data_IF_849673074650
#
_entry.id   IF_849673074650
#
_cell.length_a   1.000
_cell.length_b   1.000
_cell.length_c   1.000
_cell.angle_alpha   90.00
_cell.angle_beta   90.00
_cell.angle_gamma   90.00
#
_symmetry.space_group_name_H-M   'P 1'
#
loop_
_entity.id
_entity.type
_entity.pdbx_description
1 polymer ?
#
# COMPACT_ATOMS: atom_id res chain seq x y z
N UNK A 1 -21.48 22.38 8.90
CA UNK A 1 -21.52 21.69 7.94
C UNK A 1 -21.13 20.24 8.46
N UNK A 2 -21.93 19.55 8.93
CA UNK A 2 -21.35 18.06 9.35
C UNK A 2 -21.84 17.08 8.52
N UNK A 3 -20.23 17.16 7.87
CA UNK A 3 -19.30 16.44 6.97
C UNK A 3 -19.19 14.88 7.06
N UNK A 4 -19.67 14.43 8.63
CA UNK A 4 -18.65 12.83 9.01
C UNK A 4 -20.00 12.24 10.10
N UNK A 5 -21.26 12.90 9.63
CA UNK A 5 -22.31 12.01 10.39
C UNK A 5 -23.33 11.41 8.88
N UNK A 6 -22.61 10.03 8.77
CA UNK A 6 -23.29 9.45 7.77
C UNK A 6 -24.24 8.77 7.90
N UNK A 7 -24.13 8.40 9.29
CA UNK A 7 -25.65 7.32 9.73
C UNK A 7 -27.27 7.90 10.72
N UNK A 8 -26.69 9.40 10.77
CA UNK A 8 -28.48 10.12 11.18
C UNK A 8 -29.54 10.02 10.69
N UNK A 9 -29.92 9.16 9.37
CA UNK A 9 -30.99 9.36 8.34
C UNK A 9 -32.02 7.96 8.59
N UNK A 10 -32.91 8.42 9.56
CA UNK A 10 -33.91 7.20 9.48
C UNK A 10 -34.55 7.19 8.86
N UNK A 11 -33.79 5.85 7.86
CA UNK A 11 -35.03 6.25 6.39
C UNK A 11 -36.01 4.71 6.99
N UNK A 12 -37.12 5.07 6.30
CA UNK A 12 -38.35 4.12 6.44
C UNK A 12 -38.15 2.94 5.85
N UNK A 13 -38.34 2.05 6.76
CA UNK A 13 -37.99 0.94 6.63
C UNK A 13 -39.05 -0.36 5.54
N UNK A 14 -38.98 -0.29 4.45
CA UNK A 14 -39.90 -1.22 4.24
C UNK A 14 -39.11 -2.56 3.70
N UNK A 15 -39.48 -3.51 4.03
CA UNK A 15 -39.03 -4.65 3.87
C UNK A 15 -38.94 -4.91 2.69
N UNK A 16 -38.04 -5.29 2.12
CA UNK A 16 -37.97 -5.75 0.58
C UNK A 16 -37.66 -7.55 0.74
N UNK A 17 -38.29 -8.38 0.64
CA UNK A 17 -37.98 -10.12 0.58
C UNK A 17 -36.88 -9.87 -0.73
N UNK A 18 -35.65 -10.51 -0.08
CA UNK A 18 -34.52 -10.99 -0.71
C UNK A 18 -34.90 -11.89 -1.87
N UNK A 19 -34.61 -11.19 -3.13
CA UNK A 19 -34.78 -11.95 -4.09
C UNK A 19 -34.03 -13.07 -4.37
N UNK A 20 -34.45 -14.40 -4.00
CA UNK A 20 -33.75 -15.22 -4.71
C UNK A 20 -32.60 -15.69 -4.75
N UNK A 21 -31.66 -14.99 -4.52
CA UNK A 21 -30.31 -15.66 -4.25
C UNK A 21 -29.65 -16.07 -3.14
N UNK A 22 -29.43 -17.57 -3.17
CA UNK A 22 -29.63 -18.31 -2.09
C UNK A 22 -27.75 -18.23 -1.32
N UNK A 23 -26.81 -17.06 -2.38
CA UNK A 23 -25.69 -16.88 -1.35
C UNK A 23 -25.77 -15.36 -1.04
N UNK A 24 -27.12 -14.79 -1.19
CA UNK A 24 -27.10 -13.37 -0.07
C UNK A 24 -27.71 -13.84 1.28
N UNK A 25 -27.43 -13.03 2.22
CA UNK A 25 -28.17 -13.00 3.19
C UNK A 25 -28.36 -11.36 3.94
N UNK A 26 -30.00 -11.14 4.60
CA UNK A 26 -30.29 -10.19 4.96
C UNK A 26 -29.41 -9.31 5.75
N UNK A 27 -28.81 -8.09 5.91
CA UNK A 27 -29.20 -7.05 7.22
C UNK A 27 -29.79 -7.32 8.05
N UNK A 28 -28.84 -7.12 9.39
CA UNK A 28 -30.32 -7.02 10.29
C UNK A 28 -30.71 -6.04 10.47
N UNK A 29 -32.28 -5.68 11.10
CA UNK A 29 -32.93 -4.47 10.93
C UNK A 29 -32.51 -3.96 11.89
N UNK A 30 -31.69 -4.17 13.13
CA UNK A 30 -31.19 -3.06 14.26
C UNK A 30 -30.04 -3.44 14.48
N UNK A 31 -28.89 -2.63 14.67
CA UNK A 31 -27.39 -3.20 15.29
C UNK A 31 -27.32 -3.36 16.64
N UNK A 32 -26.00 -4.06 16.28
CA UNK A 32 -26.26 -5.45 17.64
C UNK A 32 -25.72 -3.97 19.04
N UNK A 33 -25.96 -4.61 20.26
CA UNK A 33 -25.63 -3.41 21.37
C UNK A 33 -23.72 -3.28 20.99
N UNK A 34 -23.54 -1.83 21.40
CA UNK A 34 -21.98 -1.58 21.16
C UNK A 34 -20.95 -2.00 22.42
N UNK A 35 -19.99 -3.08 21.77
CA UNK A 35 -19.07 -3.64 23.11
C UNK A 35 -18.46 -2.16 23.78
N UNK A 36 -18.17 -1.77 22.94
CA UNK A 36 -17.39 -0.12 23.08
C UNK A 36 -18.49 0.89 23.88
N UNK A 37 -19.50 0.65 24.08
CA UNK A 37 -20.63 1.49 24.21
C UNK A 37 -20.62 2.86 23.55
N UNK A 38 -21.54 3.75 23.72
CA UNK A 38 -21.65 4.97 22.76
C UNK A 38 -20.73 5.54 21.92
N UNK A 39 -20.66 6.02 20.78
CA UNK A 39 -20.10 6.41 19.64
C UNK A 39 -19.72 8.02 20.06
N UNK A 40 -18.37 8.21 19.96
CA UNK A 40 -17.76 9.93 20.51
C UNK A 40 -16.94 10.14 19.51
N UNK A 41 -16.71 9.32 18.27
CA UNK A 41 -15.80 9.88 17.39
C UNK A 41 -16.47 11.20 16.62
N UNK A 42 -15.84 12.00 15.79
CA UNK A 42 -16.26 13.38 15.50
C UNK A 42 -16.75 12.51 13.64
N UNK A 43 -15.39 11.22 13.09
CA UNK A 43 -15.87 10.73 12.19
C UNK A 43 -17.03 9.77 12.75
N UNK A 44 -17.67 9.27 11.16
CA UNK A 44 -18.62 8.23 11.27
C UNK A 44 -18.67 7.59 9.86
N UNK A 45 -18.41 6.61 9.17
CA UNK A 45 -18.50 6.80 7.80
C UNK A 45 -19.68 5.87 7.31
N UNK A 46 -19.85 5.66 5.95
CA UNK A 46 -21.27 4.69 5.29
C UNK A 46 -21.34 3.53 6.05
N UNK A 47 -20.68 2.90 6.67
CA UNK A 47 -20.41 1.20 7.39
C UNK A 47 -21.92 0.92 8.17
N UNK A 48 -22.16 0.58 8.12
CA UNK A 48 -23.49 0.41 9.44
C UNK A 48 -23.16 -0.33 10.80
N UNK A 49 -22.96 1.03 11.87
CA UNK A 49 -22.09 0.66 13.24
C UNK A 49 -22.87 -0.53 14.06
N UNK A 50 -21.92 -1.63 13.76
CA UNK A 50 -22.23 -2.71 14.78
C UNK A 50 -23.56 -3.76 13.98
N UNK A 51 -23.39 -3.69 13.09
CA UNK A 51 -24.33 -3.96 12.14
C UNK A 51 -24.45 -5.89 11.81
N UNK A 52 -23.07 -6.50 11.76
CA UNK A 52 -22.05 -7.85 11.57
C UNK A 52 -22.47 -8.01 13.50
N UNK A 53 -21.58 -7.69 14.28
CA UNK A 53 -21.32 -7.77 15.33
C UNK A 53 -21.04 -6.89 16.56
N UNK A 54 -21.11 -7.48 17.48
CA UNK A 54 -20.86 -6.19 19.17
C UNK A 54 -19.96 -5.83 19.12
N UNK A 55 -18.50 -6.52 18.60
CA UNK A 55 -17.19 -6.16 18.77
C UNK A 55 -16.65 -4.95 17.89
N UNK A 56 -17.01 -4.81 16.89
CA UNK A 56 -16.59 -4.07 15.97
C UNK A 56 -17.98 -3.31 14.96
N UNK A 57 -17.85 -1.84 15.14
CA UNK A 57 -18.15 -0.78 14.58
C UNK A 57 -18.52 -0.74 13.22
N UNK A 58 -17.50 -0.58 12.29
CA UNK A 58 -17.68 -0.84 11.33
C UNK A 58 -16.75 -1.86 10.54
N UNK A 59 -16.98 -3.47 9.86
CA UNK A 59 -16.73 -4.60 10.31
C UNK A 59 -15.33 -4.09 8.72
N UNK A 60 -16.30 -4.03 7.70
CA UNK A 60 -15.07 -4.12 6.86
C UNK A 60 -14.37 -3.16 6.83
N UNK A 61 -14.47 -1.71 7.34
CA UNK A 61 -13.30 -0.69 7.32
C UNK A 61 -12.50 -1.05 8.68
N UNK A 62 -12.62 -1.89 9.44
CA UNK A 62 -11.56 -2.55 10.32
C UNK A 62 -10.98 -3.10 9.76
N UNK A 63 -11.53 -4.38 8.88
CA UNK A 63 -10.70 -5.45 8.59
C UNK A 63 -9.80 -4.87 7.14
N UNK A 64 -9.81 -4.00 6.35
CA UNK A 64 -9.36 -3.43 5.10
C UNK A 64 -8.37 -2.60 5.81
N UNK A 65 -8.27 -2.33 6.80
CA UNK A 65 -6.86 -1.71 7.24
C UNK A 65 -5.53 -2.78 7.64
N UNK A 66 -6.13 -3.96 7.76
CA UNK A 66 -5.13 -5.08 7.43
C UNK A 66 -4.03 -4.80 6.13
N UNK A 67 -4.37 -4.39 5.46
CA UNK A 67 -3.66 -3.75 4.04
C UNK A 67 -2.33 -3.03 4.36
N UNK A 68 -2.55 -2.25 5.06
CA UNK A 68 -1.43 -1.22 5.94
C UNK A 68 -0.10 -2.24 6.79
N UNK A 69 -0.77 -2.91 7.49
CA UNK A 69 -0.11 -3.99 7.83
C UNK A 69 0.53 -4.88 7.19
N UNK A 70 0.12 -5.76 6.20
CA UNK A 70 0.97 -6.51 5.32
C UNK A 70 2.00 -5.47 4.83
N UNK A 71 1.57 -4.58 4.04
CA UNK A 71 2.68 -3.62 3.01
C UNK A 71 3.69 -3.46 3.99
N UNK A 72 3.55 -2.96 5.41
CA UNK A 72 4.83 -2.76 6.45
C UNK A 72 5.50 -3.96 6.79
N UNK A 73 4.96 -5.04 6.98
CA UNK A 73 5.76 -6.73 7.15
C UNK A 73 6.26 -6.41 6.07
N UNK A 74 6.33 -6.55 4.59
CA UNK A 74 6.98 -6.78 3.59
C UNK A 74 7.95 -5.47 3.26
N UNK A 75 7.92 -4.73 3.83
CA UNK A 75 9.08 -3.97 3.64
C UNK A 75 10.04 -3.87 4.60
N UNK A 76 9.86 -4.18 6.10
CA UNK A 76 10.44 -4.40 6.89
C UNK A 76 11.06 -5.94 6.55
N UNK A 77 10.83 -6.91 6.35
CA UNK A 77 11.05 -7.94 5.75
C UNK A 77 12.38 -8.14 4.32
N UNK A 78 11.85 -6.88 3.89
CA UNK A 78 12.71 -6.91 2.53
C UNK A 78 14.02 -6.37 3.06
N UNK A 79 14.17 -5.26 4.23
CA UNK A 79 14.83 -4.61 5.02
C UNK A 79 15.98 -5.61 5.95
N UNK A 80 15.47 -6.65 6.00
CA UNK A 80 16.59 -7.24 7.52
C UNK A 80 17.92 -7.62 7.39
N UNK A 81 18.67 -7.79 6.09
CA UNK A 81 19.94 -8.11 6.05
C UNK A 81 21.21 -6.83 5.24
N UNK A 82 20.27 -5.23 5.85
CA UNK A 82 20.57 -4.09 5.39
C UNK A 82 21.19 -3.49 6.49
N UNK A 83 22.18 -2.59 6.46
CA UNK A 83 23.17 -1.97 7.59
C UNK A 83 22.43 -0.58 7.81
N UNK A 84 21.49 -0.10 7.19
CA UNK A 84 20.75 0.84 7.54
C UNK A 84 19.60 0.50 7.92
N UNK A 85 18.93 -0.61 7.91
CA UNK A 85 17.77 -1.26 8.22
C UNK A 85 17.12 -0.19 9.28
N UNK A 86 17.02 -0.33 10.21
CA UNK A 86 16.53 0.81 11.15
C UNK A 86 15.65 2.08 10.43
N UNK A 87 16.84 2.87 9.65
CA UNK A 87 16.15 3.86 9.52
C UNK A 87 15.43 3.72 7.99
N UNK A 88 15.36 2.80 7.42
CA UNK A 88 14.96 2.25 6.34
C UNK A 88 13.42 1.69 6.55
N UNK A 89 13.50 1.19 7.79
CA UNK A 89 11.94 0.92 8.31
C UNK A 89 11.04 1.63 8.85
N UNK A 90 11.91 2.86 9.17
CA UNK A 90 10.81 3.70 9.94
C UNK A 90 9.45 4.20 9.04
N UNK A 91 9.32 4.50 8.09
CA UNK A 91 8.24 4.91 7.12
C UNK A 91 7.43 3.82 7.36
N UNK A 92 7.91 2.45 7.13
CA UNK A 92 6.96 0.98 7.49
C UNK A 92 6.45 0.90 8.44
N UNK A 93 7.59 1.43 9.43
CA UNK A 93 6.26 1.09 11.13
C UNK A 93 5.52 2.12 11.40
N UNK A 94 5.39 3.48 10.30
CA UNK A 94 4.82 4.37 10.37
C UNK A 94 3.18 4.01 9.85
N UNK A 95 3.02 3.16 8.39
CA UNK A 95 1.85 3.14 8.14
C UNK A 95 1.46 1.45 8.85
N UNK A 96 2.37 0.47 9.36
CA UNK A 96 1.89 0.25 10.50
C UNK A 96 1.46 0.08 11.58
N UNK A 97 1.76 1.62 12.32
CA UNK A 97 0.78 2.19 12.77
C UNK A 97 -0.42 2.78 12.55
N UNK A 98 -0.45 3.45 11.25
CA UNK A 98 -1.71 3.91 10.10
C UNK A 98 -2.73 2.84 10.67
N UNK A 99 -2.29 1.51 10.13
CA UNK A 99 -3.41 0.52 9.86
C UNK A 99 -3.74 -0.35 10.99
N UNK A 100 -2.84 -0.18 12.37
CA UNK A 100 -3.34 -0.68 13.67
C UNK A 100 -4.51 0.48 14.63
N UNK A 101 -4.11 1.62 14.41
CA UNK A 101 -4.56 3.07 14.68
C UNK A 101 -6.02 3.36 14.08
N UNK A 102 -5.96 3.01 12.62
CA UNK A 102 -7.43 3.21 11.92
C UNK A 102 -8.24 1.83 12.30
N UNK A 103 -7.50 0.86 12.71
CA UNK A 103 -8.54 -0.57 12.36
C UNK A 103 -9.35 -0.59 14.35
N UNK A 104 -7.75 -0.21 15.07
CA UNK A 104 -8.78 0.27 15.87
C UNK A 104 -9.94 1.55 16.58
N UNK A 105 -9.48 2.43 15.73
CA UNK A 105 -10.77 3.45 15.62
C UNK A 105 -12.11 2.89 14.78
N UNK A 106 -12.37 2.44 14.12
CA UNK A 106 -13.05 1.95 13.28
C UNK A 106 -13.69 0.86 13.82
N UNK A 107 -12.88 -0.16 14.71
CA UNK A 107 -13.85 -1.51 16.00
C UNK A 107 -14.35 -0.58 16.94
N UNK A 108 -14.13 0.22 17.43
CA UNK A 108 -14.58 0.99 18.63
C UNK A 108 -15.62 2.50 18.54
N UNK A 109 -15.09 3.30 17.78
CA UNK A 109 -15.49 4.61 17.16
C UNK A 109 -15.52 5.96 18.46
N UNK A 110 -14.50 5.70 19.30
CA UNK A 110 -13.79 6.60 20.01
C UNK A 110 -13.34 7.97 19.95
N UNK A 111 -13.50 9.02 20.30
CA UNK A 111 -12.76 10.26 19.79
C UNK A 111 -10.88 9.68 20.10
N UNK A 112 -10.17 9.08 21.16
CA UNK A 112 -9.08 8.70 21.48
C UNK A 112 -8.61 8.11 20.59
N UNK A 113 -9.63 6.90 19.93
CA UNK A 113 -8.99 6.08 18.82
C UNK A 113 -9.20 6.64 17.10
N UNK A 114 -9.75 7.69 17.15
CA UNK A 114 -9.89 8.43 16.20
C UNK A 114 -8.55 9.43 16.06
N UNK A 115 -8.47 10.10 17.18
CA UNK A 115 -6.90 11.00 17.25
C UNK A 115 -5.42 9.78 17.27
N UNK A 116 -5.65 8.58 17.65
CA UNK A 116 -4.86 7.77 17.39
C UNK A 116 -4.46 7.55 15.75
N UNK A 117 -5.38 7.29 14.57
CA UNK A 117 -5.53 6.93 13.45
C UNK A 117 -5.45 8.66 12.85
N UNK A 118 -5.52 9.49 13.30
CA UNK A 118 -5.38 10.71 12.60
C UNK A 118 -4.11 11.25 12.58
N UNK A 119 -3.22 10.65 14.01
CA UNK A 119 -2.11 11.24 14.37
C UNK A 119 -0.64 9.92 13.42
N UNK A 120 -1.33 8.86 13.42
CA UNK A 120 -0.44 7.80 13.18
C UNK A 120 -0.37 8.10 11.41
N UNK A 121 -1.35 8.76 10.45
CA UNK A 121 -1.41 9.07 9.30
C UNK A 121 -0.10 10.45 9.23
N UNK A 122 -0.44 11.39 9.90
CA UNK A 122 0.34 12.80 9.84
C UNK A 122 1.82 11.93 10.31
N UNK A 123 2.49 11.43 11.59
CA UNK A 123 3.62 10.61 11.89
C UNK A 123 4.30 10.05 10.89
N UNK A 124 3.34 8.92 9.74
CA UNK A 124 3.89 7.93 9.03
C UNK A 124 4.33 9.26 7.81
N UNK A 125 3.56 10.06 7.53
CA UNK A 125 3.65 11.03 6.21
C UNK A 125 4.92 11.57 6.77
N UNK A 126 4.96 12.51 8.06
CA UNK A 126 6.46 13.17 8.40
C UNK A 126 7.63 12.46 8.47
N UNK A 127 7.07 10.82 8.73
CA UNK A 127 8.84 10.44 8.13
C UNK A 127 9.43 10.41 6.58
N UNK A 128 8.67 9.93 5.70
CA UNK A 128 9.10 10.29 4.44
C UNK A 128 9.19 11.98 4.14
N UNK A 129 8.59 12.62 5.13
CA UNK A 129 8.85 13.76 4.11
C UNK A 129 9.88 14.44 4.81
N UNK A 130 10.41 13.79 6.19
CA UNK A 130 12.13 13.77 6.39
C UNK A 130 13.07 13.51 5.74
N UNK A 131 12.57 12.29 5.24
CA UNK A 131 13.80 11.33 4.52
C UNK A 131 13.94 12.24 2.91
N UNK A 132 12.76 12.49 2.02
CA UNK A 132 12.77 13.15 1.18
C UNK A 132 13.32 14.18 0.75
N UNK A 133 13.51 14.81 1.90
CA UNK A 133 14.04 16.58 2.07
C UNK A 133 15.28 16.29 2.57
N UNK A 134 15.59 15.46 3.64
CA UNK A 134 16.46 15.27 4.17
C UNK A 134 17.87 14.38 3.66
N UNK A 135 17.90 14.05 2.70
CA UNK A 135 18.60 12.75 2.04
C UNK A 135 19.95 13.55 1.20
N UNK A 136 20.73 12.87 1.45
CA UNK A 136 22.12 13.41 0.89
C UNK A 136 22.39 14.81 1.20
N UNK A 137 21.93 15.36 2.77
CA UNK A 137 22.53 16.45 3.64
C UNK A 137 22.91 15.95 4.97
N UNK A 138 23.98 17.16 5.06
CA UNK A 138 24.90 17.10 6.41
C UNK A 138 23.77 16.79 7.87
N UNK A 139 24.59 15.92 8.65
CA UNK A 139 23.68 15.49 9.75
C UNK A 139 23.17 16.71 10.25
N UNK A 140 24.15 17.70 10.83
CA UNK A 140 23.51 18.79 11.33
C UNK A 140 22.13 19.21 10.54
N UNK A 141 21.94 19.15 9.40
CA UNK A 141 21.06 19.68 7.76
C UNK A 141 19.54 18.79 8.76
N UNK A 142 20.00 17.65 8.77
CA UNK A 142 18.75 16.39 8.74
C UNK A 142 18.62 16.21 10.05
N UNK A 143 19.23 16.46 11.33
CA UNK A 143 19.03 16.37 12.63
C UNK A 143 17.96 18.05 12.94
N UNK A 144 18.91 19.13 12.38
CA UNK A 144 17.53 20.34 12.35
C UNK A 144 16.58 20.26 11.83
N UNK A 145 16.46 19.86 10.61
CA UNK A 145 14.72 19.50 10.04
C UNK A 145 14.23 18.70 10.66
N UNK A 146 14.16 17.76 11.12
CA UNK A 146 13.70 16.87 11.85
C UNK A 146 13.25 17.08 13.20
N UNK A 147 14.08 17.74 14.02
CA UNK A 147 13.68 18.59 15.68
C UNK A 147 12.22 19.65 14.86
N UNK A 148 12.23 20.57 13.92
CA UNK A 148 11.55 21.58 13.42
C UNK A 148 10.60 20.86 13.01
N UNK A 149 10.34 19.73 12.50
CA UNK A 149 9.52 18.66 12.06
C UNK A 149 7.90 18.76 12.98
N UNK A 150 9.41 17.36 14.07
CA UNK A 150 8.75 17.05 14.83
C UNK A 150 8.09 18.43 16.50
N UNK A 151 8.49 19.44 16.22
CA UNK A 151 7.93 20.34 16.81
C UNK A 151 6.49 20.67 16.21
N UNK A 152 6.81 20.80 15.13
CA UNK A 152 5.39 21.84 14.34
C UNK A 152 4.36 20.14 14.53
N UNK A 153 4.95 19.19 13.74
CA UNK A 153 3.73 18.15 14.21
C UNK A 153 3.03 17.84 15.48
N UNK A 154 3.87 18.03 16.52
CA UNK A 154 3.69 18.33 17.88
C UNK A 154 2.69 19.47 18.23
N UNK A 155 2.63 20.49 17.87
CA UNK A 155 1.98 21.57 17.79
C UNK A 155 0.83 21.39 17.32
N UNK A 156 0.90 20.76 15.90
CA UNK A 156 -0.42 20.88 14.70
C UNK A 156 -1.32 19.55 15.88
N UNK A 157 -0.84 18.56 15.99
CA UNK A 157 -1.04 17.30 16.69
C UNK A 157 -2.10 17.66 18.20
N UNK A 158 -1.63 18.25 18.85
CA UNK A 158 -1.60 19.09 20.41
C UNK A 158 -3.36 19.56 20.27
N UNK A 159 -2.76 20.86 18.95
CA UNK A 159 -4.30 21.48 18.65
C UNK A 159 -5.20 20.87 17.85
N UNK A 160 -5.17 20.05 17.04
CA UNK A 160 -5.77 18.93 16.67
C UNK A 160 -6.73 18.02 17.41
N UNK A 161 -6.36 17.33 18.51
CA UNK A 161 -7.08 16.21 19.61
C UNK A 161 -7.55 17.81 20.56
N UNK A 162 -7.16 18.56 20.93
CA UNK A 162 -7.90 19.74 21.62
C UNK A 162 -9.04 20.22 20.73
N UNK A 163 -8.83 20.77 19.66
CA UNK A 163 -10.17 21.43 18.72
C UNK A 163 -11.01 20.22 18.40
N UNK A 164 -10.49 19.22 17.98
CA UNK A 164 -11.51 17.58 17.68
C UNK A 164 -11.88 18.25 16.09
N UNK A 165 -10.80 18.47 15.51
CA UNK A 165 -11.24 19.63 14.05
C UNK A 165 -10.88 18.64 12.87
N UNK A 166 -11.53 18.17 11.92
CA UNK A 166 -11.00 17.14 11.26
C UNK A 166 -10.50 18.08 9.32
N UNK A 167 -10.76 19.35 9.62
CA UNK A 167 -10.74 19.95 8.50
C UNK A 167 -9.17 20.16 8.15
N UNK A 168 -8.47 21.03 9.43
CA UNK A 168 -7.17 20.93 8.93
C UNK A 168 -6.45 20.00 8.97
N UNK A 169 -6.37 18.77 9.61
CA UNK A 169 -5.78 17.61 9.58
C UNK A 169 -5.55 17.18 8.44
N UNK A 170 -6.84 16.85 7.65
CA UNK A 170 -6.98 16.85 5.72
C UNK A 170 -6.34 17.39 5.46
N UNK A 171 -6.17 18.92 5.59
CA UNK A 171 -5.62 19.69 4.70
C UNK A 171 -4.26 19.93 4.60
N UNK A 172 -3.61 19.42 6.42
CA UNK A 172 -2.13 19.29 6.37
C UNK A 172 -1.37 18.04 5.87
N UNK A 173 -2.59 16.72 6.13
CA UNK A 173 -2.45 16.12 5.19
C UNK A 173 -1.87 15.86 3.88
N UNK A 174 -2.90 16.47 3.39
CA UNK A 174 -2.98 16.31 1.50
C UNK A 174 -1.75 17.60 1.14
N UNK A 175 -1.34 18.15 1.76
CA UNK A 175 0.18 19.26 1.72
C UNK A 175 0.80 18.34 1.77
N UNK A 176 1.18 17.18 3.04
CA UNK A 176 2.17 16.55 2.91
C UNK A 176 2.75 16.02 1.98
N UNK A 177 1.62 15.32 1.66
CA UNK A 177 1.79 14.39 0.23
C UNK A 177 2.05 14.95 -0.69
N UNK A 178 1.36 15.90 -1.31
CA UNK A 178 1.39 16.79 -2.47
C UNK A 178 3.44 17.09 -2.24
N UNK A 179 3.40 17.78 -1.12
CA UNK A 179 5.41 18.08 -0.88
C UNK A 179 5.94 16.56 -0.95
N UNK A 180 5.90 15.98 -0.88
CA UNK A 180 6.23 14.59 -1.14
C UNK A 180 6.02 14.15 -2.37
N UNK A 181 5.41 13.87 -3.08
CA UNK A 181 5.08 13.89 -4.40
C UNK A 181 5.97 14.52 -4.95
N UNK A 182 6.18 15.74 -5.62
CA UNK A 182 6.78 16.44 -6.37
C UNK A 182 8.12 16.72 -5.81
N UNK A 183 8.63 16.76 -4.41
CA UNK A 183 9.76 16.10 -3.99
C UNK A 183 10.55 15.01 -4.55
N UNK A 184 9.40 13.59 -4.39
CA UNK A 184 10.49 12.83 -5.06
C UNK A 184 10.36 13.47 -6.73
N UNK A 185 9.73 13.53 -7.59
CA UNK A 185 9.55 13.39 -8.89
C UNK A 185 11.04 14.21 -8.92
N UNK A 186 10.97 15.41 -8.47
CA UNK A 186 12.42 15.76 -8.67
C UNK A 186 13.81 14.86 -8.40
N UNK A 187 13.60 14.44 -7.22
CA UNK A 187 14.78 13.43 -7.04
C UNK A 187 14.96 12.09 -7.88
N UNK A 188 13.57 11.81 -9.13
CA UNK A 188 13.85 10.70 -9.85
C UNK A 188 14.39 11.01 -11.19
N UNK A 189 14.29 12.60 -11.23
CA UNK A 189 14.83 13.44 -12.42
C UNK A 189 16.74 13.54 -12.28
N UNK A 190 16.74 14.29 -10.65
CA UNK A 190 18.44 14.15 -10.51
C UNK A 190 18.98 12.63 -10.28
N UNK A 191 18.47 11.63 -10.25
CA UNK A 191 19.44 10.68 -9.54
C UNK A 191 19.18 9.41 -10.87
N UNK A 192 18.38 8.79 -11.76
CA UNK A 192 17.64 8.28 -12.35
C UNK A 192 18.27 8.58 -13.73
N UNK A 193 19.41 8.52 -14.12
CA UNK A 193 19.78 8.93 -15.81
C UNK A 193 19.69 7.85 -16.61
N UNK A 194 19.78 6.65 -16.51
CA UNK A 194 19.26 5.52 -17.49
C UNK A 194 17.96 5.92 -18.12
N UNK A 195 17.29 5.86 -19.27
CA UNK A 195 16.32 6.69 -19.73
C UNK A 195 15.24 5.53 -19.29
N UNK A 196 15.84 4.27 -19.53
CA UNK A 196 14.62 2.86 -19.40
C UNK A 196 14.02 3.09 -18.10
N UNK A 197 15.15 2.69 -16.74
CA UNK A 197 15.16 3.01 -15.76
C UNK A 197 14.31 3.99 -15.13
N UNK A 198 14.58 5.07 -15.20
CA UNK A 198 13.51 6.52 -15.24
C UNK A 198 12.14 6.22 -15.45
N UNK A 199 11.85 5.91 -16.70
CA UNK A 199 10.52 5.62 -17.36
C UNK A 199 9.85 4.81 -16.35
N UNK A 200 10.27 3.81 -15.99
CA UNK A 200 9.96 2.52 -15.38
C UNK A 200 9.56 3.53 -13.90
N UNK A 201 10.04 4.31 -13.07
CA UNK A 201 10.56 4.87 -11.95
C UNK A 201 9.05 6.07 -11.85
N UNK A 202 8.96 6.47 -12.95
CA UNK A 202 7.83 6.97 -13.09
C UNK A 202 7.00 7.31 -13.60
N UNK A 203 7.12 5.74 -14.05
CA UNK A 203 5.30 4.90 -14.19
C UNK A 203 5.36 4.56 -13.08
N UNK A 204 6.01 3.80 -12.11
CA UNK A 204 5.48 3.45 -11.15
C UNK A 204 5.31 4.59 -10.10
N UNK A 205 5.88 5.83 -9.72
CA UNK A 205 5.48 7.02 -9.16
C UNK A 205 3.86 7.89 -9.56
N UNK A 206 3.68 7.69 -10.79
CA UNK A 206 2.35 7.69 -11.29
C UNK A 206 1.46 7.17 -11.32
N UNK A 207 1.61 5.79 -10.85
CA UNK A 207 0.39 5.02 -10.97
C UNK A 207 0.22 4.93 -9.21
N UNK A 208 1.99 4.97 -8.33
CA UNK A 208 1.13 4.83 -6.98
C UNK A 208 0.33 6.35 -6.50
N UNK A 209 0.66 7.46 -7.10
CA UNK A 209 -0.21 8.45 -7.22
C UNK A 209 -1.72 8.41 -7.52
N UNK A 210 -1.68 7.72 -9.00
CA UNK A 210 -2.81 7.11 -9.14
C UNK A 210 -4.55 6.61 -8.44
N UNK A 211 -3.78 5.63 -7.62
CA UNK A 211 -4.03 4.62 -6.76
C UNK A 211 -4.55 5.45 -5.96
N UNK A 212 -3.86 6.15 -5.03
CA UNK A 212 -3.84 7.40 -4.23
C UNK A 212 -5.32 8.09 -4.13
N UNK A 213 -5.05 8.85 -5.35
CA UNK A 213 -6.12 9.95 -5.55
C UNK A 213 -7.41 8.76 -5.81
N UNK A 214 -7.12 8.01 -6.61
CA UNK A 214 -8.81 6.98 -6.68
C UNK A 214 -9.17 6.77 -5.39
N UNK A 215 -8.22 6.70 -4.57
CA UNK A 215 -8.91 5.96 -3.10
C UNK A 215 -9.67 7.66 -2.38
N UNK A 216 -8.66 8.75 -2.69
CA UNK A 216 -9.45 9.87 -2.26
C UNK A 216 -10.94 10.07 -2.93
N UNK A 217 -11.03 9.65 -4.12
CA UNK A 217 -12.28 10.22 -4.82
C UNK A 217 -13.21 9.11 -4.48
N UNK A 218 -12.91 8.31 -3.98
CA UNK A 218 -13.91 6.92 -3.43
C UNK A 218 -14.14 7.71 -1.77
N UNK A 219 -13.37 7.94 -1.27
CA UNK A 219 -13.85 8.30 0.14
C UNK A 219 -14.80 9.67 0.48
N UNK A 220 -14.64 10.38 -1.17
CA UNK A 220 -15.71 11.53 -1.21
C UNK A 220 -17.23 10.91 -1.52
N UNK A 221 -17.10 10.16 -2.36
CA UNK A 221 -18.43 9.17 -2.58
C UNK A 221 -18.96 8.90 -1.41
N UNK A 222 -18.26 7.69 -0.71
CA UNK A 222 -18.60 7.42 0.36
C UNK A 222 -19.27 8.22 1.31
N UNK A 223 -18.65 9.23 1.97
CA UNK A 223 -18.82 10.57 2.63
C UNK A 223 -20.18 11.12 1.73
N UNK A 224 -20.41 11.40 0.32
CA UNK A 224 -21.77 12.44 0.06
C UNK A 224 -22.81 11.19 -0.72
N UNK A 225 -22.24 10.03 -0.56
CA UNK A 225 -23.14 9.09 -1.21
C UNK A 225 -24.02 8.74 0.12
N UNK A 226 -23.35 8.32 0.95
CA UNK A 226 -23.78 7.78 2.35
C UNK A 226 -25.45 7.10 2.79
N UNK A 227 -26.62 7.78 2.03
CA UNK A 227 -28.13 7.30 2.50
C UNK A 227 -28.32 6.37 0.83
N UNK A 228 -27.53 6.81 -0.03
CA UNK A 228 -27.97 5.92 -1.14
C UNK A 228 -27.14 4.39 -1.54
N UNK A 229 -25.67 4.50 -0.99
CA UNK A 229 -25.21 3.40 -0.76
C UNK A 229 -25.60 2.83 0.17
N UNK A 230 -25.99 2.77 1.83
CA UNK A 230 -26.85 1.97 2.52
C UNK A 230 -27.68 1.74 2.16
N UNK A 231 -28.83 2.35 1.40
CA UNK A 231 -30.00 1.76 0.74
C UNK A 231 -29.96 0.35 0.16
N UNK A 232 -29.08 0.75 -0.81
CA UNK A 232 -28.32 -0.28 -1.77
C UNK A 232 -27.77 -1.13 -1.17
N UNK A 233 -26.81 -1.58 0.03
CA UNK A 233 -26.11 -2.58 0.48
C UNK A 233 -27.59 -3.08 1.09
N UNK A 234 -28.21 -2.85 1.95
CA UNK A 234 -29.50 -3.45 2.29
C UNK A 234 -30.15 -4.17 1.29
N UNK A 235 -30.31 -4.06 0.09
CA UNK A 235 -31.21 -4.59 -0.75
C UNK A 235 -30.06 -5.74 -1.74
N UNK A 236 -28.87 -5.30 -1.88
CA UNK A 236 -28.23 -6.54 -2.19
C UNK A 236 -28.21 -7.62 -1.17
N UNK A 237 -27.91 -7.12 0.19
CA UNK A 237 -27.86 -8.12 1.60
C UNK A 237 -26.19 -8.79 1.35
N UNK A 238 -25.84 -9.39 2.70
CA UNK A 238 -24.09 -10.03 2.74
C UNK A 238 -23.92 -11.00 1.62
N UNK A 239 -22.83 -11.35 1.53
CA UNK A 239 -21.93 -10.14 1.26
C UNK A 239 -21.25 -9.54 0.13
N UNK A 240 -22.37 -9.42 -0.57
CA UNK A 240 -22.09 -8.35 -1.74
C UNK A 240 -22.18 -7.54 -1.46
N UNK A 241 -22.77 -6.63 -0.84
CA UNK A 241 -22.83 -5.74 -0.23
C UNK A 241 -21.34 -5.32 0.11
N UNK A 242 -20.44 -5.67 0.58
CA UNK A 242 -19.28 -5.34 1.13
C UNK A 242 -17.97 -4.40 -0.34
N UNK A 243 -18.74 -4.83 -1.35
CA UNK A 243 -17.98 -4.27 -2.70
C UNK A 243 -18.71 -2.52 -2.17
N UNK A 244 -19.59 -2.23 -1.68
CA UNK A 244 -20.25 -0.70 -1.18
C UNK A 244 -19.23 -0.13 -0.23
N UNK A 245 -18.58 -1.20 0.42
CA UNK A 245 -18.22 -0.10 1.62
C UNK A 245 -16.75 0.55 1.36
N UNK A 246 -17.04 1.85 0.44
CA UNK A 246 -16.19 2.44 -0.16
C UNK A 246 -15.24 3.04 0.32
N UNK A 247 -15.32 2.80 1.73
CA UNK A 247 -14.55 3.71 2.85
C UNK A 247 -13.37 2.73 3.26
N UNK A 248 -13.69 1.34 3.07
CA UNK A 248 -12.86 0.15 2.94
C UNK A 248 -11.97 -0.04 1.50
N UNK A 249 -12.37 0.37 0.81
CA UNK A 249 -12.03 0.63 -0.66
C UNK A 249 -10.68 1.66 -0.54
N UNK A 250 -11.50 3.08 0.44
CA UNK A 250 -10.05 3.87 0.64
C UNK A 250 -8.80 3.18 1.08
N UNK A 251 -9.03 2.38 2.10
CA UNK A 251 -8.24 1.91 2.86
C UNK A 251 -7.32 1.15 2.24
N UNK A 252 -7.44 0.22 1.05
CA UNK A 252 -7.05 -0.67 0.09
C UNK A 252 -5.79 0.55 -0.60
N UNK A 253 -6.62 0.95 -1.45
CA UNK A 253 -5.81 1.69 -2.10
C UNK A 253 -4.96 3.01 -1.50
N UNK A 254 -5.22 3.62 -0.71
CA UNK A 254 -4.13 4.48 0.11
C UNK A 254 -3.24 3.87 0.68
N UNK A 255 -3.20 2.50 1.19
CA UNK A 255 -2.76 1.35 2.00
C UNK A 255 -1.18 0.86 0.71
N UNK A 256 -2.02 0.84 -0.35
CA UNK A 256 -0.95 0.45 -1.73
C UNK A 256 -0.62 1.58 -2.38
N UNK A 257 -0.81 2.77 -2.50
CA UNK A 257 -0.21 3.89 -3.10
C UNK A 257 0.83 4.24 -1.92
N UNK A 258 0.94 4.32 -0.56
CA UNK A 258 1.24 4.54 0.42
C UNK A 258 2.96 3.58 0.59
N UNK A 259 2.63 2.32 0.95
CA UNK A 259 3.78 1.40 0.17
C UNK A 259 4.58 1.85 -1.29
N UNK A 260 3.50 2.21 -2.43
CA UNK A 260 4.57 2.40 -3.38
C UNK A 260 5.30 3.69 -3.08
N UNK A 261 4.75 4.65 -2.43
CA UNK A 261 5.98 5.77 -2.29
C UNK A 261 6.82 5.23 -1.17
N UNK A 262 6.83 4.83 -0.13
CA UNK A 262 7.62 4.65 0.33
C UNK A 262 8.69 3.94 -0.19
N UNK A 263 8.38 2.40 -0.72
CA UNK A 263 9.07 1.75 -1.33
C UNK A 263 10.06 2.43 -2.26
N UNK A 264 9.57 3.43 -3.40
CA UNK A 264 9.99 4.30 -3.72
C UNK A 264 11.10 5.18 -3.52
N UNK A 265 10.30 6.22 -2.58
CA UNK A 265 11.74 6.98 -1.86
C UNK A 265 12.87 6.25 -1.18
N UNK A 266 12.49 5.08 -0.67
CA UNK A 266 13.51 3.92 -0.32
C UNK A 266 14.78 3.84 -1.20
N UNK A 267 13.76 3.61 -2.73
CA UNK A 267 14.90 2.89 -3.32
C UNK A 267 15.62 4.09 -4.27
N UNK A 268 14.84 5.40 -4.18
CA UNK A 268 15.80 6.66 -4.74
C UNK A 268 16.50 7.03 -3.68
N UNK A 269 16.67 6.98 -2.70
CA UNK A 269 17.49 7.70 -1.49
C UNK A 269 18.58 6.56 -1.27
N UNK A 270 18.44 5.26 -1.62
CA UNK A 270 19.64 4.42 -1.54
C UNK A 270 20.57 4.33 -2.45
N UNK A 271 21.80 3.52 -2.24
CA UNK A 271 22.65 3.35 -3.02
C UNK A 271 22.25 2.85 -4.34
N UNK A 272 21.42 2.00 -4.73
CA UNK A 272 20.46 1.46 -5.51
C UNK A 272 19.86 2.35 -6.44
N UNK A 273 19.50 3.44 -6.16
CA UNK A 273 19.00 4.32 -7.66
C UNK A 273 19.50 4.24 -8.65
N UNK A 274 19.27 4.35 -9.62
CA UNK A 274 19.42 3.83 -11.33
C UNK A 274 19.39 2.47 -11.30
N UNK A 275 19.28 1.55 -10.53
CA UNK A 275 19.56 -0.14 -10.99
C UNK A 275 18.00 -0.32 -11.34
N UNK A 276 17.61 -1.32 -12.15
CA UNK A 276 17.02 -2.50 -12.20
C UNK A 276 15.62 -2.73 -10.88
N UNK A 277 14.58 -1.91 -11.15
CA UNK A 277 13.33 -2.50 -10.24
C UNK A 277 12.72 -3.83 -10.29
N UNK A 278 13.37 -4.43 -11.07
CA UNK A 278 12.79 -6.21 -10.65
C UNK A 278 13.36 -6.73 -9.44
N UNK A 279 11.85 -7.52 -8.98
CA UNK A 279 12.20 -7.94 -7.67
C UNK A 279 11.99 -7.43 -6.56
N UNK A 280 11.79 -6.14 -6.65
CA UNK A 280 12.09 -5.61 -5.27
C UNK A 280 10.14 -5.01 -4.19
N UNK A 281 9.23 -5.13 -5.10
CA UNK A 281 7.86 -4.58 -4.65
C UNK A 281 6.82 -6.39 -4.40
N UNK A 282 6.20 -5.89 -2.90
CA UNK A 282 5.14 -6.72 -3.05
C UNK A 282 4.64 -6.73 -4.21
N UNK A 283 3.20 -7.91 -4.13
CA UNK A 283 2.38 -7.73 -4.82
C UNK A 283 0.93 -6.99 -4.52
N UNK A 284 0.44 -6.06 -5.39
CA UNK A 284 0.61 -6.34 -6.76
C UNK A 284 1.85 -5.54 -7.78
N UNK A 285 2.44 -4.79 -7.17
CA UNK A 285 3.36 -4.08 -7.37
C UNK A 285 4.48 -4.55 -8.51
N UNK A 286 5.18 -5.71 -7.49
CA UNK A 286 5.59 -6.60 -8.59
C UNK A 286 5.30 -6.44 -10.39
N UNK A 287 3.70 -7.11 -9.99
CA UNK A 287 3.28 -7.08 -11.46
C UNK A 287 3.42 -6.13 -12.18
N UNK A 288 3.05 -4.88 -12.06
CA UNK A 288 2.97 -3.81 -12.39
C UNK A 288 3.92 -3.03 -13.40
N UNK A 289 5.19 -3.85 -12.10
CA UNK A 289 6.44 -3.48 -12.39
C UNK A 289 7.18 -4.63 -14.27
N UNK A 290 6.75 -5.64 -14.02
CA UNK A 290 7.37 -6.86 -14.48
C UNK A 290 6.32 -6.71 -15.59
N UNK A 291 5.18 -6.61 -15.95
CA UNK A 291 4.71 -7.07 -17.13
C UNK A 291 4.92 -5.82 -18.08
N UNK A 292 6.27 -4.80 -17.56
CA UNK A 292 6.58 -3.82 -18.63
C UNK A 292 7.33 -4.41 -19.12
N UNK A 293 8.22 -4.73 -18.38
CA UNK A 293 10.08 -5.08 -18.58
C UNK A 293 9.41 -6.35 -19.87
N UNK A 294 8.90 -6.94 -19.24
CA UNK A 294 8.36 -8.18 -20.66
C UNK A 294 8.49 -7.64 -21.99
N UNK A 295 8.10 -6.43 -22.42
CA UNK A 295 7.83 -5.84 -23.50
C UNK A 295 9.14 -5.41 -24.63
N UNK A 296 10.16 -5.41 -23.77
CA UNK A 296 10.96 -4.56 -24.33
C UNK A 296 12.91 -5.04 -25.00
N UNK A 297 13.24 -6.54 -24.49
CA UNK A 297 14.48 -6.78 -24.33
C UNK A 297 14.16 -8.25 -25.15
N UNK A 298 13.99 -7.78 -26.78
CA UNK A 298 14.00 -8.68 -28.11
C UNK A 298 14.88 -7.97 -28.58
N UNK A 299 16.22 -7.29 -28.61
CA UNK A 299 16.89 -6.86 -29.55
C UNK A 299 18.36 -7.28 -28.58
N UNK A 300 19.28 -8.01 -29.93
CA UNK A 300 20.20 -8.87 -29.46
C UNK A 300 21.42 -8.15 -29.05
N UNK A 301 22.35 -8.22 -27.97
CA UNK A 301 23.82 -7.72 -28.64
C UNK A 301 25.00 -8.95 -28.44
N UNK A 302 25.25 -9.31 -29.37
CA UNK A 302 26.07 -10.70 -30.06
C UNK A 302 27.32 -9.94 -29.20
N UNK A 303 28.08 -10.00 -27.90
CA UNK A 303 29.36 -10.15 -28.01
C UNK A 303 30.09 -10.80 -27.93
N UNK A 304 30.96 -10.27 -28.78
CA UNK A 304 32.63 -11.11 -28.99
C UNK A 304 32.97 -10.18 -28.07
N UNK A 305 33.85 -11.55 -27.43
CA UNK A 305 34.75 -10.98 -26.36
C UNK A 305 34.96 -11.65 -25.58
N UNK A 306 36.45 -12.83 -25.99
CA UNK A 306 36.87 -13.40 -25.29
C UNK A 306 37.58 -12.87 -23.33
N UNK A 307 37.38 -14.21 -22.76
CA UNK A 307 37.80 -14.20 -21.06
C UNK A 307 37.45 -15.41 -20.72
N UNK A 308 38.63 -16.43 -20.80
CA UNK A 308 38.25 -17.89 -19.51
C UNK A 308 37.85 -17.71 -18.53
N UNK A 309 36.61 -18.13 -18.07
CA UNK A 309 36.21 -18.82 -16.03
C UNK A 309 35.28 -19.92 -16.46
N UNK A 310 36.29 -20.58 -15.88
CA UNK A 310 35.41 -21.86 -15.52
C UNK A 310 34.40 -21.85 -14.45
N UNK A 311 33.09 -22.55 -14.65
CA UNK A 311 32.09 -22.19 -14.07
C UNK A 311 30.74 -23.46 -14.44
N UNK A 312 30.67 -24.86 -13.69
CA UNK A 312 29.93 -25.72 -13.47
C UNK A 312 28.35 -25.27 -13.80
N UNK A 313 27.45 -25.38 -14.72
CA UNK A 313 26.19 -25.58 -14.72
C UNK A 313 25.57 -26.79 -14.43
N UNK A 314 25.34 -27.01 -13.58
CA UNK A 314 23.96 -27.42 -12.77
C UNK A 314 22.52 -27.58 -13.50
N UNK A 315 22.25 -27.35 -14.78
CA UNK A 315 21.02 -27.67 -14.75
C UNK A 315 19.67 -28.89 -14.58
N UNK A 316 18.78 -28.32 -13.78
CA UNK A 316 17.88 -29.32 -13.69
C UNK A 316 16.39 -28.90 -14.67
N UNK A 317 16.31 -29.85 -15.45
CA UNK A 317 15.31 -29.82 -16.64
C UNK A 317 14.16 -30.62 -16.22
N UNK A 318 13.18 -30.10 -16.35
CA UNK A 318 11.47 -30.70 -16.56
C UNK A 318 10.77 -30.25 -17.50
N UNK A 319 11.01 -31.19 -18.55
CA UNK A 319 10.33 -30.75 -20.29
C UNK A 319 10.15 -31.98 -20.67
N UNK A 320 9.10 -32.43 -20.83
CA UNK A 320 8.68 -33.44 -21.10
C UNK A 320 8.19 -33.69 -22.78
N UNK A 321 8.49 -34.38 -23.45
CA UNK A 321 8.67 -34.46 -24.74
C UNK A 321 8.53 -35.46 -25.25
N UNK A 322 7.71 -36.26 -25.73
CA UNK A 322 8.18 -37.28 -26.79
C UNK A 322 8.27 -37.23 -28.20
N UNK A 323 9.57 -38.07 -28.96
CA UNK A 323 8.89 -37.44 -30.23
C UNK A 323 10.01 -38.14 -31.24
N UNK A 324 10.15 -39.20 -31.21
CA UNK A 324 10.85 -40.13 -32.83
C UNK A 324 12.22 -39.93 -33.24
N UNK A 325 13.00 -41.61 -32.91
CA UNK A 325 13.78 -41.64 -33.46
C UNK A 325 14.23 -41.67 -35.51
N UNK A 326 15.30 -41.36 -35.55
CA UNK A 326 16.57 -41.59 -36.60
C UNK A 326 18.07 -40.77 -36.56
N UNK A 327 18.58 -41.71 -36.34
CA UNK A 327 18.98 -42.99 -37.07
C UNK A 327 20.31 -42.39 -38.09
N UNK A 328 21.13 -42.33 -37.90
CA UNK A 328 22.34 -42.51 -38.26
C UNK A 328 23.81 -42.94 -38.17
N UNK A 329 23.88 -44.28 -37.95
CA UNK A 329 25.33 -44.60 -37.52
C UNK A 329 26.84 -44.17 -38.28
N UNK A 330 27.72 -43.63 -37.78
CA UNK A 330 28.74 -44.04 -38.04
C UNK A 330 29.92 -43.70 -37.67
N UNK A 331 30.96 -44.94 -36.83
CA UNK A 331 31.38 -45.01 -36.26
C UNK A 331 33.51 -44.73 -36.85
N UNK A 332 33.99 -44.23 -35.65
CA UNK A 332 35.28 -45.06 -35.88
C UNK A 332 35.55 -45.19 -34.69
N UNK A 333 36.79 -46.31 -33.82
CA UNK A 333 37.32 -46.25 -32.87
C UNK A 333 38.62 -46.01 -33.20
N UNK A 334 39.41 -45.54 -32.08
CA UNK A 334 40.72 -45.24 -31.49
C UNK A 334 40.96 -44.67 -29.93
N UNK A 335 41.07 -45.71 -29.29
CA UNK A 335 41.92 -46.56 -28.76
C UNK A 335 43.31 -46.27 -28.30
N UNK A 336 43.93 -45.92 -27.05
CA UNK A 336 44.77 -45.92 -26.00
C UNK A 336 44.65 -44.70 -25.10
N UNK A 337 44.09 -44.91 -23.60
CA UNK A 337 45.06 -46.16 -22.51
C UNK A 337 45.80 -45.49 -21.92
N UNK A 338 45.45 -45.29 -20.75
CA UNK A 338 46.78 -45.39 -19.45
C UNK A 338 47.29 -43.83 -18.97
N UNK A 339 47.32 -43.50 -17.81
CA UNK A 339 47.73 -43.80 -16.78
C UNK A 339 47.44 -43.24 -15.54
N UNK A 340 46.95 -43.73 -14.48
CA UNK A 340 47.10 -42.81 -13.23
C UNK A 340 48.49 -42.20 -12.72
N UNK A 341 48.27 -40.97 -12.08
CA UNK A 341 48.37 -41.02 -10.16
C UNK A 341 48.18 -39.80 -10.14
#
# INVERSE_FOLDING_TARGET
MDYYKGNLATVERNQTSHGGNPFSFAYRKDPHPAFWGEVKSQANFCEEDYIITTYIAEFINTLSNLVYVYYAYHGIKSNANHKDAILRNLPYLGIATVGIGSGIFHASLKNYTQWADDLSMLLATATVLHRVFTFDKSIAYTVTYGAILSAAMTAFSTWHCVTDELIMHSVLFGVMIAAIGIKTRSIISARVSDPIVRADVKSLATWGAAIFVSGFVIWNIDTMACAHLTAIKRSIGMPWSFALELHGWWHLFTGLGAYIFIALVEYLTSEEAGQSLSARFAWPVAYIVTGKSGSGSGAGVKGDGDGEGNGLAKANGNGNGNGHANGATNGHANGTAKKNL
#
